data_IF_991198893880
#
_entry.id   IF_991198893880
#
_cell.length_a   1.000
_cell.length_b   1.000
_cell.length_c   1.000
_cell.angle_alpha   90.00
_cell.angle_beta   90.00
_cell.angle_gamma   90.00
#
_symmetry.space_group_name_H-M   'P 1'
#
loop_
_entity.id
_entity.type
_entity.pdbx_description
1 polymer ?
#
# COMPACT_ATOMS: atom_id res chain seq x y z
N UNK A 1 -3.32 13.84 -29.35
CA UNK A 1 -2.39 12.29 -29.38
C UNK A 1 -1.89 12.77 -27.81
N UNK A 2 -0.96 13.77 -27.27
CA UNK A 2 -0.87 14.01 -26.25
C UNK A 2 -1.44 14.32 -25.00
N UNK A 3 -2.83 14.71 -25.27
CA UNK A 3 -3.82 15.55 -24.78
C UNK A 3 -5.05 14.46 -24.70
N UNK A 4 -5.08 13.78 -25.93
CA UNK A 4 -5.61 12.67 -25.96
C UNK A 4 -5.59 11.40 -24.82
N UNK A 5 -4.25 11.36 -24.55
CA UNK A 5 -3.29 10.29 -23.65
C UNK A 5 -3.66 10.84 -22.22
N UNK A 6 -3.23 12.07 -21.73
CA UNK A 6 -3.95 12.89 -20.95
C UNK A 6 -5.67 12.59 -20.66
N UNK A 7 -6.19 12.77 -21.78
CA UNK A 7 -7.92 12.91 -21.17
C UNK A 7 -8.57 11.62 -21.22
N UNK A 8 -7.96 10.10 -21.77
CA UNK A 8 -8.12 9.23 -21.81
C UNK A 8 -8.85 8.64 -20.87
N UNK A 9 -9.47 6.94 -20.17
CA UNK A 9 -9.57 6.60 -19.14
C UNK A 9 -8.89 6.67 -18.22
N UNK A 10 -7.11 6.51 -18.98
CA UNK A 10 -5.79 5.90 -18.15
C UNK A 10 -5.42 7.16 -17.47
N UNK A 11 -5.75 8.43 -17.69
CA UNK A 11 -5.62 9.48 -16.61
C UNK A 11 -6.43 9.64 -15.18
N UNK A 12 -7.36 8.84 -14.98
CA UNK A 12 -8.06 8.19 -14.25
C UNK A 12 -7.01 7.34 -13.20
N UNK A 13 -6.06 6.67 -13.28
CA UNK A 13 -5.57 5.49 -12.80
C UNK A 13 -4.79 6.20 -11.54
N UNK A 14 -4.61 7.27 -10.94
CA UNK A 14 -4.25 7.67 -9.63
C UNK A 14 -5.16 7.89 -8.85
N UNK A 15 -6.32 8.40 -9.07
CA UNK A 15 -7.67 8.20 -8.21
C UNK A 15 -8.21 7.04 -7.34
N UNK A 16 -7.77 5.79 -7.86
CA UNK A 16 -7.92 4.45 -7.15
C UNK A 16 -7.02 3.93 -6.00
N UNK A 17 -7.78 3.77 -5.25
CA UNK A 17 -6.81 3.20 -3.77
C UNK A 17 -5.85 1.83 -4.47
N UNK A 18 -6.46 1.39 -5.05
CA UNK A 18 -6.03 0.12 -5.26
C UNK A 18 -4.51 0.38 -6.12
N UNK A 19 -4.30 1.46 -6.89
CA UNK A 19 -3.19 2.20 -7.58
C UNK A 19 -2.46 2.58 -6.60
N UNK A 20 -2.52 3.50 -5.59
CA UNK A 20 -1.97 3.85 -4.54
C UNK A 20 -1.33 2.56 -3.79
N UNK A 21 -1.92 1.43 -3.56
CA UNK A 21 -1.45 0.55 -2.93
C UNK A 21 -0.47 -0.16 -4.06
N UNK A 22 -0.59 -0.67 -5.29
CA UNK A 22 0.40 -0.96 -5.85
C UNK A 22 1.61 -0.04 -6.52
N UNK A 23 1.60 1.24 -6.26
CA UNK A 23 2.37 2.57 -6.13
C UNK A 23 3.14 1.61 -4.92
N UNK A 24 2.42 1.95 -3.54
CA UNK A 24 3.27 1.51 -2.16
C UNK A 24 4.12 0.42 -2.21
N UNK A 25 3.58 -0.77 -2.68
CA UNK A 25 4.63 -2.60 -3.49
C UNK A 25 5.06 -1.90 -4.03
N UNK A 26 5.40 -1.64 -4.86
CA UNK A 26 6.74 -1.45 -5.87
C UNK A 26 7.61 -0.06 -5.45
N UNK A 27 7.28 0.67 -4.41
CA UNK A 27 7.97 1.45 -4.01
C UNK A 27 8.72 0.56 -2.50
N UNK A 28 8.25 -0.42 -1.85
CA UNK A 28 8.84 -1.26 -0.92
C UNK A 28 9.43 -2.19 -1.77
N UNK A 29 9.51 -2.85 -2.80
CA UNK A 29 10.55 -4.03 -3.34
C UNK A 29 11.39 -3.16 -4.16
N UNK A 30 11.52 -1.93 -5.20
CA UNK A 30 12.53 -1.24 -5.36
C UNK A 30 13.38 -0.63 -4.04
N UNK A 31 12.95 -0.31 -2.98
CA UNK A 31 13.53 0.24 -2.06
C UNK A 31 14.32 -0.86 -1.06
N UNK A 32 13.52 -1.60 -0.81
CA UNK A 32 14.37 -3.64 -0.67
C UNK A 32 15.15 -3.92 -1.64
N UNK A 33 14.79 -3.75 -2.52
CA UNK A 33 15.98 -4.53 -3.34
C UNK A 33 17.53 -3.15 -3.65
N UNK A 34 17.22 -1.73 -3.37
CA UNK A 34 18.03 -1.26 -2.79
C UNK A 34 18.97 -1.25 -1.43
N UNK A 35 18.54 -1.68 -0.46
CA UNK A 35 18.68 -1.82 0.65
C UNK A 35 19.71 -3.20 0.81
N UNK A 36 19.43 -4.16 -0.11
CA UNK A 36 19.77 -5.28 0.11
C UNK A 36 21.56 -5.25 -1.02
N UNK A 37 21.04 -3.99 -2.03
CA UNK A 37 22.98 -4.00 -2.72
C UNK A 37 23.75 -2.97 -1.53
N UNK A 38 23.11 -2.27 -0.55
CA UNK A 38 23.74 -1.28 0.25
C UNK A 38 24.57 -2.45 1.30
N UNK A 39 23.23 -3.24 1.89
CA UNK A 39 24.48 -4.57 2.69
C UNK A 39 25.18 -5.30 1.96
N UNK A 40 25.32 -5.72 0.96
CA UNK A 40 25.89 -6.53 -0.25
C UNK A 40 27.25 -6.06 -0.31
N UNK A 41 27.23 -4.64 -0.41
CA UNK A 41 28.56 -3.81 -0.97
C UNK A 41 29.08 -3.89 0.65
N UNK A 42 27.97 -3.19 1.16
CA UNK A 42 29.40 -2.97 2.97
C UNK A 42 29.81 -4.06 2.98
N UNK A 43 29.09 -4.76 3.42
CA UNK A 43 29.83 -6.80 3.60
C UNK A 43 30.94 -7.15 3.13
N UNK A 44 31.01 -6.96 1.44
CA UNK A 44 31.90 -6.86 0.86
C UNK A 44 33.44 -6.34 1.20
N UNK A 45 32.99 -5.03 1.04
CA UNK A 45 34.30 -3.59 1.55
C UNK A 45 34.63 -4.21 3.09
N UNK A 46 33.63 -4.52 3.77
CA UNK A 46 34.28 -5.20 5.64
C UNK A 46 35.19 -6.54 5.30
N UNK A 47 34.73 -6.88 4.66
CA UNK A 47 35.50 -8.35 4.16
C UNK A 47 37.02 -8.50 3.51
N UNK A 48 37.19 -7.14 2.87
CA UNK A 48 38.66 -6.64 2.36
C UNK A 48 39.40 -6.16 3.40
N UNK A 49 38.44 -5.48 4.60
CA UNK A 49 39.20 -4.67 5.21
C UNK A 49 38.90 -5.06 6.36
N UNK A 50 40.18 -5.87 6.96
CA UNK A 50 40.45 -6.75 8.15
C UNK A 50 40.66 -5.26 9.51
N UNK A 51 40.75 -4.52 9.33
CA UNK A 51 41.67 -3.60 10.51
C UNK A 51 40.81 -2.54 11.36
N UNK A 52 39.64 -1.86 10.54
CA UNK A 52 38.44 -1.21 10.96
C UNK A 52 37.43 -0.87 11.29
N UNK A 53 37.19 -1.83 12.25
CA UNK A 53 36.44 -2.00 13.38
C UNK A 53 36.33 -0.97 14.80
N UNK A 54 35.79 -0.02 14.04
CA UNK A 54 35.24 1.15 15.20
C UNK A 54 34.01 1.79 14.05
N UNK A 55 32.99 2.00 14.82
CA UNK A 55 31.55 2.76 14.99
C UNK A 55 31.15 3.15 13.38
N UNK A 56 30.01 2.19 12.76
CA UNK A 56 29.85 2.66 12.51
C UNK A 56 28.58 3.23 13.00
N UNK A 57 28.31 4.31 12.67
CA UNK A 57 27.97 5.36 13.70
C UNK A 57 26.37 5.39 13.08
N UNK A 58 25.21 5.57 14.49
CA UNK A 58 23.50 5.61 14.26
C UNK A 58 23.43 6.19 13.19
N UNK A 59 23.64 6.56 12.09
CA UNK A 59 23.62 7.75 10.20
C UNK A 59 23.57 6.37 9.86
N UNK A 60 23.83 5.27 9.96
CA UNK A 60 23.78 4.62 8.83
C UNK A 60 22.67 3.37 9.05
N UNK A 61 21.65 3.52 9.55
CA UNK A 61 20.12 2.58 10.59
C UNK A 61 18.89 3.13 9.20
N UNK A 62 18.86 4.57 8.38
CA UNK A 62 18.15 5.53 8.51
C UNK A 62 17.24 4.64 7.24
N UNK A 63 17.84 4.19 6.45
CA UNK A 63 17.47 3.79 4.96
C UNK A 63 16.36 2.15 5.77
N UNK A 64 17.00 1.57 6.57
CA UNK A 64 16.32 0.31 7.31
C UNK A 64 14.96 0.68 7.99
N UNK A 65 15.19 2.27 8.89
CA UNK A 65 13.59 2.28 9.15
C UNK A 65 12.94 2.46 8.10
N UNK A 66 13.01 3.38 6.88
CA UNK A 66 12.28 3.83 5.97
C UNK A 66 11.97 2.26 5.54
N UNK A 67 13.09 0.71 5.16
CA UNK A 67 12.03 -0.09 4.65
C UNK A 67 11.66 -0.53 5.56
N UNK A 68 11.44 -0.36 6.99
CA UNK A 68 11.03 -0.70 7.80
C UNK A 68 9.37 -0.21 7.74
N UNK A 69 9.06 0.78 7.88
CA UNK A 69 8.25 1.71 7.31
C UNK A 69 7.18 1.17 6.15
N UNK A 70 7.66 1.01 5.00
CA UNK A 70 7.46 0.68 3.88
C UNK A 70 6.55 -0.51 4.00
N UNK A 71 7.57 -1.95 4.71
CA UNK A 71 6.80 -3.25 4.79
C UNK A 71 6.00 -2.95 5.73
N UNK A 72 5.93 -2.53 6.49
CA UNK A 72 4.82 -2.59 7.51
C UNK A 72 3.79 -1.70 6.75
N UNK A 73 3.40 -1.38 5.67
CA UNK A 73 2.74 -0.49 5.39
C UNK A 73 2.13 -0.97 4.09
N UNK A 74 3.31 -1.77 3.11
CA UNK A 74 2.39 -2.17 1.89
C UNK A 74 1.96 -3.72 2.35
N UNK A 75 2.88 -4.46 3.35
CA UNK A 75 2.09 -5.55 3.59
C UNK A 75 0.51 -6.07 3.79
N UNK A 76 0.18 -5.04 4.70
CA UNK A 76 -0.68 -5.45 5.16
C UNK A 76 -1.90 -4.57 4.14
N UNK A 77 -1.61 -3.65 3.13
CA UNK A 77 -2.57 -2.90 2.47
C UNK A 77 -2.82 -3.69 1.23
N UNK A 78 -1.26 -4.63 0.89
CA UNK A 78 -2.26 -5.61 -0.27
C UNK A 78 -3.36 -6.55 0.02
N UNK A 79 -2.84 -7.53 1.16
CA UNK A 79 -4.24 -7.95 2.08
C UNK A 79 -5.43 -7.10 2.10
N UNK A 80 -5.28 -5.61 2.59
CA UNK A 80 -6.72 -4.95 2.41
C UNK A 80 -7.32 -4.96 0.84
N UNK A 81 -6.64 -4.69 0.32
CA UNK A 81 -7.16 -4.70 -1.11
C UNK A 81 -7.62 -5.78 -1.79
N UNK A 82 -7.04 -6.47 -1.73
CA UNK A 82 -7.46 -7.68 -2.40
C UNK A 82 -8.95 -8.38 -1.76
N UNK A 83 -8.53 -7.96 0.24
CA UNK A 83 -9.93 -8.59 0.45
C UNK A 83 -11.28 -7.19 0.48
N UNK A 84 -10.83 -6.28 0.03
CA UNK A 84 -11.63 -5.19 -0.54
C UNK A 84 -12.69 -5.46 -1.87
N UNK A 85 -11.33 -5.75 -2.73
CA UNK A 85 -11.42 -5.81 -3.92
C UNK A 85 -12.50 -7.55 -4.30
N UNK A 86 -12.72 -8.37 -3.19
CA UNK A 86 -13.53 -9.95 -3.43
C UNK A 86 -14.74 -9.49 -2.57
N UNK A 87 -14.40 -8.80 -1.36
CA UNK A 87 -15.99 -8.65 -0.62
C UNK A 87 -16.91 -7.49 -1.41
N UNK A 88 -16.21 -6.07 -2.26
CA UNK A 88 -17.15 -5.40 -2.90
C UNK A 88 -16.92 -4.70 -3.78
N UNK A 89 -16.17 -5.52 -4.39
CA UNK A 89 -15.66 -4.83 -5.91
C UNK A 89 -15.89 -6.06 -7.26
N UNK A 90 -16.17 -6.87 -6.64
CA UNK A 90 -16.15 -8.29 -7.74
C UNK A 90 -17.90 -8.24 -8.02
N UNK A 91 -17.81 -7.74 -9.28
CA UNK A 91 -19.18 -7.60 -9.91
C UNK A 91 -19.87 -8.54 -10.63
N UNK A 92 -19.49 -9.73 -10.37
CA UNK A 92 -19.51 -11.00 -10.69
C UNK A 92 -19.10 -11.42 -12.53
N UNK A 93 -18.29 -10.12 -12.89
CA UNK A 93 -17.67 -10.11 -13.94
C UNK A 93 -16.14 -9.87 -13.85
N UNK A 94 -15.61 -11.18 -13.74
CA UNK A 94 -14.30 -11.35 -13.15
C UNK A 94 -13.21 -10.74 -15.02
N UNK A 95 -12.96 -9.39 -14.72
CA UNK A 95 -11.53 -8.83 -15.35
C UNK A 95 -10.41 -10.04 -15.13
N UNK A 96 -9.80 -10.96 -15.99
CA UNK A 96 -8.69 -11.54 -15.36
C UNK A 96 -7.34 -10.47 -15.22
N UNK A 97 -7.57 -9.54 -15.97
CA UNK A 97 -6.43 -8.46 -15.51
C UNK A 97 -5.99 -8.01 -13.84
N UNK A 98 -7.81 -7.64 -13.51
CA UNK A 98 -8.08 -6.81 -12.58
C UNK A 98 -8.05 -8.10 -11.43
N UNK A 99 -8.38 -9.38 -11.64
CA UNK A 99 -8.15 -10.55 -10.60
C UNK A 99 -6.66 -10.78 -10.48
N UNK A 100 -6.10 -11.23 -11.62
CA UNK A 100 -4.63 -11.21 -11.07
C UNK A 100 -3.41 -10.57 -10.89
N UNK A 101 -3.78 -8.98 -11.04
CA UNK A 101 -3.21 -7.51 -9.85
C UNK A 101 -3.51 -7.86 -8.61
N UNK A 102 -4.53 -8.20 -8.57
CA UNK A 102 -5.25 -8.43 -6.47
C UNK A 102 -4.63 -9.66 -6.44
N UNK A 103 -4.74 -10.62 -7.08
CA UNK A 103 -3.92 -12.59 -6.13
C UNK A 103 -2.38 -12.23 -6.10
N UNK A 104 -2.34 -11.31 -7.36
CA UNK A 104 -0.53 -11.40 -7.23
C UNK A 104 0.05 -10.11 -6.22
N UNK A 105 -0.54 -9.35 -5.77
CA UNK A 105 -0.35 -8.25 -4.74
C UNK A 105 -0.49 -9.33 -3.48
N UNK A 106 -1.55 -9.92 -3.10
CA UNK A 106 -1.19 -11.20 -1.86
C UNK A 106 -0.09 -12.05 -2.34
N UNK A 107 -0.12 -12.58 -3.30
CA UNK A 107 1.27 -13.63 -3.71
C UNK A 107 2.33 -13.09 -3.08
N UNK A 108 2.95 -11.87 -3.56
CA UNK A 108 4.22 -11.03 -3.35
C UNK A 108 4.26 -10.93 -1.63
N UNK A 109 3.10 -10.35 -1.25
CA UNK A 109 3.24 -9.79 -0.01
C UNK A 109 3.05 -10.46 1.24
N UNK A 110 2.49 -12.02 0.63
CA UNK A 110 3.14 -13.32 1.70
C UNK A 110 4.67 -14.07 1.47
N UNK A 111 4.85 -13.97 0.33
CA UNK A 111 6.60 -14.16 0.22
C UNK A 111 7.61 -13.21 1.10
N UNK A 112 7.42 -11.98 0.93
CA UNK A 112 7.70 -10.85 1.86
C UNK A 112 7.81 -11.22 2.82
N UNK A 113 6.84 -10.96 3.24
CA UNK A 113 6.38 -11.34 4.94
C UNK A 113 7.24 -12.55 5.41
N UNK A 114 7.42 -13.51 4.52
CA UNK A 114 7.70 -14.64 5.21
C UNK A 114 9.50 -14.76 4.61
N UNK A 115 10.15 -14.19 3.87
CA UNK A 115 11.41 -14.82 3.67
C UNK A 115 11.56 -13.08 4.32
N UNK A 116 11.55 -11.96 4.09
CA UNK A 116 12.26 -10.91 4.50
C UNK A 116 12.59 -10.82 5.97
N UNK A 117 12.08 -11.39 6.98
CA UNK A 117 12.94 -11.62 8.35
C UNK A 117 12.40 -10.20 9.04
N UNK A 118 11.72 -9.31 8.33
CA UNK A 118 11.21 -8.44 8.90
C UNK A 118 9.77 -8.19 10.45
N UNK A 119 10.32 -7.37 11.04
CA UNK A 119 9.50 -7.58 12.59
C UNK A 119 8.05 -6.83 12.15
N UNK A 120 7.15 -7.28 12.43
CA UNK A 120 5.56 -6.57 12.72
C UNK A 120 5.31 -6.59 13.44
N UNK A 121 5.06 -5.04 14.49
CA UNK A 121 4.71 -4.77 15.94
C UNK A 121 3.08 -4.13 15.88
N UNK A 122 2.70 -4.15 16.72
CA UNK A 122 1.01 -3.90 16.54
C UNK A 122 1.28 -2.25 16.53
N UNK A 123 1.51 -1.59 17.45
CA UNK A 123 1.99 -0.42 16.78
C UNK A 123 2.02 0.66 15.40
N UNK A 124 2.58 -0.55 14.52
CA UNK A 124 2.75 0.36 13.40
C UNK A 124 1.48 -0.10 12.43
N UNK A 125 0.15 -0.47 13.09
CA UNK A 125 -1.01 -0.69 12.54
C UNK A 125 -1.27 1.18 11.91
N UNK A 126 -0.84 2.29 12.92
CA UNK A 126 -0.63 3.77 12.80
C UNK A 126 -0.60 4.35 11.12
N UNK A 127 0.59 3.42 10.36
CA UNK A 127 0.84 3.93 9.10
C UNK A 127 0.36 3.32 8.10
N UNK A 128 -0.81 2.20 8.29
CA UNK A 128 -1.89 1.81 7.40
C UNK A 128 -3.08 3.04 7.75
N UNK A 129 -3.44 3.53 9.27
CA UNK A 129 -4.39 4.46 9.57
C UNK A 129 -3.71 5.70 8.38
N UNK A 130 -2.78 6.31 8.94
CA UNK A 130 -2.22 7.87 8.26
C UNK A 130 -2.51 7.37 6.92
N UNK A 131 -1.73 6.41 5.91
CA UNK A 131 -2.39 6.07 4.57
C UNK A 131 -3.39 6.25 4.47
N UNK A 132 -4.59 5.72 4.94
CA UNK A 132 -6.01 5.34 4.53
C UNK A 132 -6.49 6.64 4.90
N UNK A 133 -6.12 7.77 5.73
CA UNK A 133 -6.31 9.05 5.87
C UNK A 133 -6.38 9.69 4.65
N UNK A 134 -4.50 10.15 4.76
CA UNK A 134 -4.09 10.76 3.32
C UNK A 134 -5.24 10.28 2.30
N UNK A 135 -5.57 8.91 1.93
CA UNK A 135 -6.27 8.72 0.64
C UNK A 135 -7.42 9.50 1.13
N UNK A 136 -8.19 9.37 2.24
CA UNK A 136 -9.63 9.82 2.18
C UNK A 136 -9.47 11.17 2.35
N UNK A 137 -9.05 11.66 2.65
CA UNK A 137 -8.66 13.56 2.37
C UNK A 137 -8.46 14.03 1.17
N UNK A 138 -7.52 12.68 0.52
CA UNK A 138 -7.44 13.54 -1.05
C UNK A 138 -9.02 12.88 -1.96
N UNK A 139 -9.52 11.75 -1.78
CA UNK A 139 -10.61 11.67 -2.51
C UNK A 139 -12.09 12.89 -2.26
N UNK A 140 -11.71 13.27 -0.70
CA UNK A 140 -13.14 14.38 -0.26
C UNK A 140 -12.10 16.08 -1.22
N UNK A 141 -10.98 16.24 -1.18
CA UNK A 141 -9.94 17.65 -2.09
C UNK A 141 -10.91 17.11 -3.29
N UNK A 142 -10.23 16.27 -4.21
CA UNK A 142 -10.72 15.66 -5.46
C UNK A 142 -12.68 15.52 -6.14
N UNK A 143 -13.39 15.43 -4.97
CA UNK A 143 -14.72 15.71 -5.25
C UNK A 143 -15.29 16.84 -4.84
N UNK A 144 -14.63 17.81 -3.82
CA UNK A 144 -14.76 19.36 -4.05
C UNK A 144 -14.25 20.16 -5.19
N UNK A 145 -13.45 19.62 -5.56
CA UNK A 145 -12.74 20.38 -7.13
C UNK A 145 -13.82 19.49 -8.24
N UNK A 146 -14.70 19.04 -7.78
CA UNK A 146 -15.65 18.34 -9.29
C UNK A 146 -15.42 17.16 -10.21
N UNK A 147 -13.98 16.59 -9.18
CA UNK A 147 -13.63 15.50 -9.78
C UNK A 147 -14.23 14.23 -10.33
N UNK A 148 -14.34 13.36 -11.09
CA UNK A 148 -15.36 12.36 -11.56
C UNK A 148 -14.53 11.05 -11.73
N UNK A 149 -15.09 9.81 -11.39
CA UNK A 149 -14.84 8.37 -11.84
C UNK A 149 -14.21 8.20 -13.99
N UNK A 150 -13.89 7.49 -13.73
CA UNK A 150 -13.56 6.74 -15.50
C UNK A 150 -14.96 6.88 -16.23
N UNK A 151 -16.35 7.12 -15.53
CA UNK A 151 -17.44 7.15 -16.48
C UNK A 151 -18.24 7.85 -16.52
N UNK A 152 -17.80 9.31 -15.65
CA UNK A 152 -18.18 10.56 -15.65
C UNK A 152 -18.55 10.83 -14.10
N UNK A 153 -19.19 9.95 -13.12
CA UNK A 153 -19.87 10.30 -11.87
C UNK A 153 -18.91 10.95 -11.06
N UNK A 154 -19.89 11.47 -10.33
CA UNK A 154 -19.24 12.43 -9.45
C UNK A 154 -18.92 11.88 -7.94
N UNK A 155 -18.51 10.60 -7.78
CA UNK A 155 -17.46 9.80 -6.98
C UNK A 155 -16.59 8.61 -7.50
N UNK A 156 -15.55 8.79 -6.96
CA UNK A 156 -14.21 7.53 -6.78
C UNK A 156 -15.10 6.24 -6.88
N UNK A 157 -15.69 5.82 -6.19
CA UNK A 157 -16.61 4.57 -5.41
C UNK A 157 -17.92 4.64 -4.70
N UNK A 158 -18.60 4.15 -5.80
CA UNK A 158 -20.05 4.34 -5.49
C UNK A 158 -20.57 4.10 -4.38
N UNK A 159 -19.57 3.47 -3.23
CA UNK A 159 -20.07 3.22 -1.96
C UNK A 159 -19.55 4.27 -1.24
N UNK A 160 -18.90 5.15 -1.40
CA UNK A 160 -17.83 6.16 -1.09
C UNK A 160 -18.43 7.85 -1.78
N UNK A 161 -19.92 8.21 -1.79
CA UNK A 161 -20.40 8.95 -2.36
C UNK A 161 -21.15 10.13 -1.96
N UNK A 162 -20.04 11.33 -1.75
CA UNK A 162 -20.18 12.58 -1.24
C UNK A 162 -21.41 13.63 -1.40
N UNK A 163 -21.80 13.02 -2.92
CA UNK A 163 -22.90 13.69 -3.51
C UNK A 163 -24.33 13.45 -2.88
N UNK A 164 -24.85 12.20 -2.64
CA UNK A 164 -26.10 11.76 -2.83
C UNK A 164 -26.36 11.04 -1.12
N UNK A 165 -25.23 10.40 -1.00
CA UNK A 165 -25.18 10.13 0.49
C UNK A 165 -24.22 10.37 1.58
N UNK A 166 -23.59 11.39 1.96
CA UNK A 166 -22.33 11.94 2.40
C UNK A 166 -22.29 10.64 4.09
N UNK A 167 -23.61 10.80 4.75
CA UNK A 167 -23.61 9.75 6.08
C UNK A 167 -22.97 8.97 5.87
N UNK A 168 -24.00 8.03 4.51
CA UNK A 168 -23.38 6.14 4.12
C UNK A 168 -21.46 6.27 4.14
N UNK A 169 -20.89 7.25 3.29
CA UNK A 169 -19.99 7.39 2.52
C UNK A 169 -18.99 8.18 4.10
N UNK A 170 -19.23 8.68 4.71
CA UNK A 170 -18.33 8.74 5.88
C UNK A 170 -18.51 7.60 7.23
N UNK A 171 -19.47 7.22 7.53
CA UNK A 171 -19.73 5.64 7.97
C UNK A 171 -18.58 5.05 7.54
N UNK A 172 -18.66 4.20 5.88
CA UNK A 172 -17.95 3.54 5.39
C UNK A 172 -16.25 4.17 5.41
N UNK A 173 -15.92 5.22 4.89
CA UNK A 173 -14.66 5.39 5.61
C UNK A 173 -14.76 5.00 6.94
N UNK A 174 -15.07 5.62 7.77
CA UNK A 174 -14.72 5.61 9.08
C UNK A 174 -14.79 3.91 9.75
N UNK A 175 -15.51 3.33 8.87
CA UNK A 175 -15.95 1.68 9.30
C UNK A 175 -14.57 0.88 8.56
N UNK A 176 -14.22 1.11 7.63
CA UNK A 176 -13.16 0.31 6.78
C UNK A 176 -11.70 0.67 7.01
N UNK A 177 -11.37 2.22 7.63
CA UNK A 177 -10.46 2.52 8.23
C UNK A 177 -10.63 1.99 9.71
N UNK A 178 -10.93 1.93 10.77
CA UNK A 178 -11.35 1.47 12.14
C UNK A 178 -11.29 0.08 11.88
N UNK A 179 -12.15 -0.65 11.50
CA UNK A 179 -12.67 -2.19 12.29
C UNK A 179 -11.89 -2.72 10.77
N UNK A 180 -11.89 -2.21 9.47
CA UNK A 180 -11.06 -3.24 7.92
C UNK A 180 -9.92 -3.36 8.08
N UNK A 181 -9.19 -2.25 8.48
CA UNK A 181 -7.82 -2.24 9.40
C UNK A 181 -7.01 -2.74 10.38
N UNK A 182 -8.17 -2.58 11.30
CA UNK A 182 -7.44 -3.52 12.12
C UNK A 182 -7.42 -4.81 11.85
N UNK A 183 -8.75 -5.69 11.36
CA UNK A 183 -8.92 -6.65 11.10
C UNK A 183 -7.85 -6.92 10.37
N UNK A 184 -7.18 -6.77 9.05
CA UNK A 184 -6.29 -7.33 8.19
C UNK A 184 -4.84 -6.67 8.67
N UNK A 185 -4.96 -5.62 9.78
CA UNK A 185 -3.60 -5.63 10.36
C UNK A 185 -3.03 -6.94 11.33
N UNK A 186 -4.20 -7.22 12.32
CA UNK A 186 -3.99 -8.30 13.37
C UNK A 186 -4.01 -9.79 12.58
N UNK A 187 -4.45 -9.78 11.22
CA UNK A 187 -4.33 -11.31 10.32
C UNK A 187 -2.85 -11.12 9.86
N UNK A 188 -2.10 -10.11 9.48
CA UNK A 188 -0.57 -10.36 9.27
C UNK A 188 0.51 -10.57 10.34
N UNK A 189 -0.24 -9.83 11.45
CA UNK A 189 0.22 -9.71 12.70
C UNK A 189 0.46 -11.58 13.29
N UNK A 190 -1.03 -12.10 12.69
CA UNK A 190 -1.19 -13.17 13.29
C UNK A 190 -0.02 -14.47 12.08
N UNK A 191 -0.14 -13.79 11.11
CA UNK A 191 0.81 -14.86 10.13
C UNK A 191 2.77 -14.76 10.15
N UNK A 192 2.81 -13.17 10.64
CA UNK A 192 3.97 -13.35 11.26
C UNK A 192 4.68 -13.81 11.98
N UNK A 193 3.55 -14.25 13.53
CA UNK A 193 3.55 -15.09 14.62
C UNK A 193 4.00 -16.29 14.19
N UNK A 194 3.23 -16.63 13.16
CA UNK A 194 3.31 -18.16 12.52
C UNK A 194 4.90 -18.66 11.83
N UNK A 195 5.51 -17.39 11.59
CA UNK A 195 6.90 -17.44 11.22
C UNK A 195 7.67 -17.28 11.99
#
# INVERSE_FOLDING_TARGET
LVWDFLDGPYNKWHIYYTNWGFTLLTCHAVWAAIVCVIGYRTERSTNDSESDRSSTSDDDDWYHKVEWVLFNTAIPLAFYLTTAYCGFLSSGTFKVISVFEHIMNTVLATLDLFICGIPVRLLHILHVFIFGWIYAGFTIVYWAAGGTNAEGEPYVYWFVDYSSHPGRAACFIAGSALVGTSAIYLFVYGLYRLR
#
